data_IF_270276561367
#
_entry.id   IF_270276561367
#
_cell.length_a   1.000
_cell.length_b   1.000
_cell.length_c   1.000
_cell.angle_alpha   90.00
_cell.angle_beta   90.00
_cell.angle_gamma   90.00
#
_symmetry.space_group_name_H-M   'P 1'
#
loop_
_entity.id
_entity.type
_entity.pdbx_description
1 polymer ?
#
# COMPACT_ATOMS: atom_id res chain seq x y z
N UNK A 1 -1.74 1.13 12.11
CA UNK A 1 -1.04 0.23 11.38
C UNK A 1 0.07 0.73 10.07
N UNK A 2 -0.04 1.86 9.89
CA UNK A 2 0.60 2.16 8.43
C UNK A 2 1.69 3.25 8.73
N UNK A 3 2.39 3.62 10.06
CA UNK A 3 3.54 4.25 10.95
C UNK A 3 4.25 2.82 10.93
N UNK A 4 3.84 1.91 11.94
CA UNK A 4 4.70 1.07 12.18
C UNK A 4 5.45 0.16 11.15
N UNK A 5 5.28 -0.34 10.03
CA UNK A 5 5.79 -0.90 8.85
C UNK A 5 7.09 0.20 8.60
N UNK A 6 6.71 1.57 8.45
CA UNK A 6 7.69 2.64 7.61
C UNK A 6 8.34 2.96 8.92
N UNK A 7 8.27 2.65 10.02
CA UNK A 7 9.77 3.03 11.26
C UNK A 7 10.25 1.62 11.07
N UNK A 8 9.85 0.68 11.52
CA UNK A 8 10.62 0.22 11.66
C UNK A 8 11.41 -0.87 10.32
N UNK A 9 10.77 -0.86 9.17
CA UNK A 9 11.59 -1.74 8.17
C UNK A 9 11.67 -0.64 6.99
N UNK A 10 11.37 1.12 7.26
CA UNK A 10 11.66 2.38 6.08
C UNK A 10 13.12 2.50 6.17
N UNK A 11 13.44 2.69 5.36
CA UNK A 11 14.47 3.85 5.22
C UNK A 11 14.34 5.18 5.98
N UNK A 12 15.73 5.84 5.91
CA UNK A 12 16.08 6.85 7.40
C UNK A 12 14.66 7.76 6.46
N UNK A 13 15.07 7.52 5.25
CA UNK A 13 14.27 9.11 3.68
C UNK A 13 13.21 8.79 4.13
N UNK A 14 12.61 7.99 4.19
CA UNK A 14 11.11 7.49 4.33
C UNK A 14 10.77 7.77 5.76
N UNK A 15 11.14 7.45 6.77
CA UNK A 15 10.59 7.89 8.10
C UNK A 15 10.65 8.93 8.17
N UNK A 16 11.55 9.89 7.53
CA UNK A 16 11.43 11.23 7.76
C UNK A 16 10.51 12.14 6.80
N UNK A 17 10.34 11.46 5.61
CA UNK A 17 9.35 12.17 5.05
C UNK A 17 7.95 11.67 5.38
N UNK A 18 7.39 10.46 6.31
CA UNK A 18 6.32 10.21 5.98
C UNK A 18 5.49 9.79 7.82
N UNK A 19 6.85 9.87 8.66
CA UNK A 19 6.12 9.58 9.86
C UNK A 19 5.66 10.81 10.52
N UNK A 20 6.50 11.83 10.23
CA UNK A 20 6.09 13.15 10.85
C UNK A 20 4.77 13.58 10.56
N UNK A 21 3.92 13.56 9.13
CA UNK A 21 2.84 13.86 8.76
C UNK A 21 1.96 13.37 9.00
N UNK A 22 2.30 11.99 8.91
CA UNK A 22 1.10 10.85 9.71
C UNK A 22 0.70 11.14 10.79
N UNK A 23 1.71 11.69 11.86
CA UNK A 23 1.93 11.65 13.29
C UNK A 23 1.08 13.11 13.71
N UNK A 24 0.95 14.03 12.57
CA UNK A 24 0.08 15.09 12.64
C UNK A 24 -1.10 15.29 12.43
N UNK A 25 -1.46 13.97 11.40
CA UNK A 25 -2.61 13.77 10.36
C UNK A 25 -2.39 14.44 9.33
N UNK A 26 -1.41 15.31 9.13
CA UNK A 26 -1.39 15.90 7.77
C UNK A 26 -1.44 15.03 6.51
N UNK A 27 -1.05 13.60 6.80
CA UNK A 27 -1.11 12.31 5.76
C UNK A 27 -1.73 12.46 6.46
N UNK A 28 -2.94 11.14 5.72
CA UNK A 28 -3.84 10.03 6.12
C UNK A 28 -3.15 8.84 5.27
N UNK A 29 -3.18 7.72 5.86
CA UNK A 29 -2.40 6.16 5.66
C UNK A 29 -3.54 5.46 5.52
N UNK A 30 -3.30 3.83 4.22
CA UNK A 30 -3.96 3.21 4.38
C UNK A 30 -3.51 1.93 4.20
N UNK A 31 -3.90 0.69 4.63
CA UNK A 31 -2.41 -0.46 4.62
C UNK A 31 -3.51 -1.29 3.86
N UNK A 32 -3.24 -1.21 2.77
CA UNK A 32 -3.12 -2.49 1.62
C UNK A 32 -2.65 -4.09 1.74
N UNK A 33 -3.73 -5.03 2.35
CA UNK A 33 -3.37 -6.52 2.62
C UNK A 33 -4.20 -6.96 1.71
N UNK A 34 -5.63 -7.40 2.16
CA UNK A 34 -6.77 -8.01 1.69
C UNK A 34 -7.00 -7.98 0.56
N UNK A 35 -7.07 -8.75 -0.47
CA UNK A 35 -7.37 -8.54 -1.63
C UNK A 35 -8.74 -9.81 -1.73
N UNK A 36 -9.87 -9.17 -2.98
CA UNK A 36 -10.81 -9.89 -3.22
C UNK A 36 -10.94 -11.22 -3.07
N UNK A 37 -9.91 -11.99 -3.35
CA UNK A 37 -10.60 -13.74 -3.42
C UNK A 37 -9.37 -14.14 -2.06
N UNK A 38 -8.65 -12.77 -1.20
CA UNK A 38 -7.65 -13.83 -0.13
C UNK A 38 -7.63 -12.26 1.14
N UNK A 39 -9.18 -12.69 2.06
CA UNK A 39 -9.03 -12.38 2.84
C UNK A 39 -7.79 -13.06 4.18
N UNK A 40 -8.54 -13.94 4.72
CA UNK A 40 -8.53 -14.62 5.98
C UNK A 40 -6.88 -15.84 5.43
N UNK A 41 -6.57 -15.73 4.02
CA UNK A 41 -5.41 -16.08 3.45
C UNK A 41 -4.96 -15.11 2.69
N UNK A 42 -3.86 -14.00 3.31
CA UNK A 42 -2.90 -13.06 3.06
C UNK A 42 -1.94 -13.92 2.22
N UNK A 43 -1.35 -14.92 2.57
CA UNK A 43 -0.09 -15.48 2.09
C UNK A 43 -1.03 -15.99 0.25
N UNK A 44 -1.84 -16.07 0.12
CA UNK A 44 -2.64 -16.22 -0.86
C UNK A 44 -2.74 -15.22 -2.00
N UNK A 45 -2.20 -13.94 -1.89
CA UNK A 45 -1.80 -12.79 -2.36
C UNK A 45 -1.73 -12.87 -3.83
N UNK A 46 -2.01 -12.02 -4.44
CA UNK A 46 -1.75 -12.28 -6.38
C UNK A 46 -1.01 -10.78 -6.99
N UNK A 47 -1.95 -9.59 -5.99
CA UNK A 47 -1.04 -8.56 -6.14
C UNK A 47 0.69 -8.33 -6.15
N UNK A 48 1.01 -7.99 -7.19
CA UNK A 48 2.88 -8.96 -7.43
C UNK A 48 3.46 -7.74 -7.90
N UNK A 49 5.38 -7.68 -7.73
CA UNK A 49 5.90 -6.33 -7.81
C UNK A 49 7.28 -7.12 -8.71
N UNK A 50 7.28 -6.58 -10.07
CA UNK A 50 8.51 -6.62 -10.58
C UNK A 50 9.51 -5.91 -10.57
N UNK A 51 10.85 -6.50 -10.87
CA UNK A 51 11.87 -5.31 -10.45
C UNK A 51 12.55 -5.54 -11.96
N UNK A 52 12.21 -3.80 -11.93
CA UNK A 52 12.83 -3.38 -13.55
C UNK A 52 14.13 -2.65 -13.57
N UNK A 53 14.80 -2.82 -12.68
CA UNK A 53 15.98 -2.14 -12.64
C UNK A 53 16.27 -0.84 -11.38
N UNK A 54 15.92 0.12 -11.94
CA UNK A 54 16.04 1.39 -11.02
C UNK A 54 14.63 1.65 -9.88
N UNK A 55 13.53 0.85 -10.85
CA UNK A 55 12.44 0.62 -10.02
C UNK A 55 11.73 -0.39 -9.89
N UNK A 56 10.17 -0.83 -9.27
CA UNK A 56 9.41 -2.08 -9.47
C UNK A 56 8.40 -1.63 -9.80
N UNK A 57 7.97 -2.32 -10.44
CA UNK A 57 6.24 -2.36 -11.18
C UNK A 57 5.53 -3.19 -10.11
N UNK A 58 4.76 -2.26 -9.89
CA UNK A 58 3.59 -2.87 -8.74
C UNK A 58 1.65 -3.09 -9.85
N UNK A 59 1.70 -4.41 -9.67
CA UNK A 59 0.08 -4.80 -10.48
C UNK A 59 -0.65 -5.50 -9.62
N UNK A 60 -1.96 -4.84 -9.44
CA UNK A 60 -2.79 -5.76 -8.77
C UNK A 60 -4.33 -4.92 -8.06
N UNK A 61 -4.91 -5.53 -6.94
CA UNK A 61 -5.81 -4.81 -6.48
C UNK A 61 -6.05 -5.22 -5.01
N UNK A 62 -6.20 -4.09 -3.79
CA UNK A 62 -6.35 -4.46 -2.81
C UNK A 62 -8.00 -3.89 -2.48
N UNK A 63 -8.44 -4.73 -1.35
CA UNK A 63 -9.99 -4.49 -1.32
C UNK A 63 -10.12 -4.29 0.48
N UNK A 64 -11.60 -3.30 0.98
CA UNK A 64 -12.19 -3.73 1.78
C UNK A 64 -10.93 -2.28 2.55
N UNK A 65 -10.50 -1.65 2.17
CA UNK A 65 -9.21 -0.57 2.53
C UNK A 65 -9.64 0.65 3.39
N UNK A 66 -9.77 0.21 4.83
CA UNK A 66 -10.42 1.92 5.24
C UNK A 66 -8.74 3.07 4.93
N UNK A 67 -10.19 4.49 4.62
CA UNK A 67 -8.96 5.46 4.35
C UNK A 67 -9.17 5.09 3.19
N UNK A 68 -8.95 4.46 2.48
CA UNK A 68 -8.37 4.27 0.81
C UNK A 68 -8.67 5.40 -0.19
N UNK A 69 -10.22 6.02 -0.29
CA UNK A 69 -10.85 7.21 -0.69
C UNK A 69 -10.07 8.53 -0.75
N UNK A 70 -9.03 8.72 0.51
CA UNK A 70 -8.24 9.58 0.49
C UNK A 70 -6.98 9.64 1.93
N UNK A 71 -6.43 8.66 1.42
CA UNK A 71 -5.10 8.45 1.71
C UNK A 71 -4.57 8.74 0.98
N UNK A 72 -3.13 9.80 1.42
CA UNK A 72 -2.55 10.26 1.12
C UNK A 72 -1.53 9.14 0.87
N UNK A 73 -0.81 8.62 1.35
CA UNK A 73 -0.10 7.07 1.20
C UNK A 73 -0.33 5.60 1.72
N UNK A 74 -0.38 4.92 0.56
CA UNK A 74 -0.43 3.50 1.20
C UNK A 74 0.64 2.34 2.05
N UNK A 75 0.91 1.94 2.45
CA UNK A 75 1.34 0.76 2.76
C UNK A 75 1.20 -0.55 2.33
N UNK A 76 1.68 -0.53 1.21
CA UNK A 76 0.53 -2.05 0.19
C UNK A 76 1.60 -3.61 0.50
N UNK A 77 1.49 -4.69 0.60
CA UNK A 77 1.96 -5.93 0.81
C UNK A 77 1.42 -6.57 -0.95
N UNK A 78 2.84 -6.82 -1.45
CA UNK A 78 2.80 -7.45 -2.57
C UNK A 78 3.81 -8.43 -2.76
N UNK A 79 3.90 -9.62 -3.74
CA UNK A 79 4.80 -10.70 -4.27
C UNK A 79 5.46 -10.15 -5.09
N UNK A 80 6.69 -10.94 -4.58
CA UNK A 80 7.85 -10.57 -5.63
C UNK A 80 8.01 -11.82 -6.30
N UNK A 81 8.95 -11.88 -7.79
CA UNK A 81 9.02 -12.65 -8.74
C UNK A 81 9.42 -14.34 -7.94
N UNK A 82 10.74 -14.10 -6.52
CA UNK A 82 10.63 -15.52 -5.74
C UNK A 82 9.53 -15.72 -5.08
N UNK A 83 8.10 -15.26 -5.14
CA UNK A 83 7.05 -15.23 -4.30
C UNK A 83 7.33 -15.06 -2.93
N UNK A 84 8.34 -14.13 -2.43
CA UNK A 84 8.29 -13.25 -1.22
C UNK A 84 7.38 -12.14 -0.93
N UNK A 85 6.91 -12.31 0.03
CA UNK A 85 5.76 -10.51 -0.05
C UNK A 85 6.85 -9.67 0.84
N UNK A 86 6.63 -8.54 0.34
CA UNK A 86 7.56 -7.42 0.48
C UNK A 86 6.04 -6.28 0.67
N UNK A 87 6.75 -5.13 1.61
CA UNK A 87 5.83 -4.02 1.76
C UNK A 87 5.90 -2.84 0.70
N UNK A 88 5.31 -2.22 -0.17
CA UNK A 88 5.81 -0.91 -0.46
C UNK A 88 5.10 0.51 -0.63
N UNK A 89 5.60 1.32 -0.34
CA UNK A 89 5.08 2.83 -0.06
C UNK A 89 4.21 3.22 -1.34
N UNK A 90 3.09 3.37 -1.15
CA UNK A 90 2.56 3.91 -2.73
C UNK A 90 2.25 5.55 -2.42
N UNK A 91 2.23 6.88 -3.07
CA UNK A 91 1.96 8.00 -2.42
C UNK A 91 0.46 8.00 -4.07
N UNK A 92 -0.68 8.90 -3.26
CA UNK A 92 -1.63 9.12 -4.07
C UNK A 92 -0.74 10.33 -5.19
N UNK A 93 -1.08 9.88 -6.34
CA UNK A 93 -0.90 10.70 -7.81
C UNK A 93 0.12 10.08 -8.07
N UNK A 94 0.50 8.86 -7.96
CA UNK A 94 1.48 8.05 -8.95
C UNK A 94 0.39 7.28 -10.10
N UNK A 95 0.86 7.36 -10.96
CA UNK A 95 0.27 6.88 -12.31
C UNK A 95 0.04 5.49 -12.24
N UNK A 96 -1.64 5.05 -12.62
CA UNK A 96 -1.82 3.77 -12.68
C UNK A 96 -2.72 3.84 -11.10
N UNK A 97 -2.27 4.27 -10.08
CA UNK A 97 -2.82 4.18 -9.09
C UNK A 97 -4.02 5.19 -8.53
N UNK A 98 -5.41 3.54 -8.45
CA UNK A 98 -6.41 4.05 -8.32
C UNK A 98 -7.28 3.95 -7.02
N UNK A 99 -7.95 4.55 -6.53
CA UNK A 99 -8.88 4.36 -5.20
C UNK A 99 -10.53 4.75 -5.03
N UNK A 100 -10.76 3.56 -5.91
CA UNK A 100 -12.47 3.93 -5.40
C UNK A 100 -12.85 3.46 -4.51
N UNK A 101 -13.79 4.73 -3.88
CA UNK A 101 -14.95 4.26 -2.76
C UNK A 101 -15.75 3.03 -2.97
N UNK A 102 -15.87 2.84 -2.09
CA UNK A 102 -17.18 2.03 -1.56
C UNK A 102 -18.29 2.24 -1.25
N UNK A 103 -19.46 1.84 -1.80
CA UNK A 103 -21.05 2.55 -1.42
C UNK A 103 -21.77 1.61 -1.35
N UNK A 104 -22.53 1.74 -0.14
CA UNK A 104 -23.93 1.22 0.31
C UNK A 104 -23.16 0.00 1.19
N UNK A 105 -22.57 -0.27 1.96
CA UNK A 105 -22.02 -0.89 2.86
C UNK A 105 -23.28 -1.08 4.07
N UNK A 106 -23.33 -2.35 4.36
CA UNK A 106 -24.64 -2.69 5.37
C UNK A 106 -24.84 -1.90 6.78
N UNK A 107 -23.60 -1.82 7.14
CA UNK A 107 -22.57 -1.34 8.56
C UNK A 107 -21.57 -0.37 8.60
N UNK A 108 -20.96 0.40 9.86
CA UNK A 108 -19.61 1.02 9.34
C UNK A 108 -19.71 2.26 8.42
N UNK A 109 -20.94 2.38 7.79
CA UNK A 109 -20.91 3.75 7.21
C UNK A 109 -20.24 4.78 7.31
N UNK A 110 -20.09 5.22 7.86
CA UNK A 110 -19.43 6.67 8.69
C UNK A 110 -17.89 6.11 8.17
N UNK A 111 -17.34 5.08 8.38
CA UNK A 111 -15.65 4.69 8.37
C UNK A 111 -15.58 4.48 6.47
N UNK A 112 -15.06 5.48 5.71
CA UNK A 112 -14.42 5.71 3.98
C UNK A 112 -13.89 4.39 4.14
N UNK A 113 -13.85 3.81 2.99
CA UNK A 113 -13.74 2.16 2.80
C UNK A 113 -13.12 2.29 0.83
N UNK A 114 -12.27 1.67 0.71
CA UNK A 114 -12.59 1.51 -0.81
C UNK A 114 -11.52 0.48 -1.35
N UNK A 115 -11.16 0.19 -2.56
CA UNK A 115 -10.15 -0.63 -3.10
C UNK A 115 -9.20 0.28 -3.36
N UNK A 116 -7.68 -0.60 -3.42
CA UNK A 116 -6.70 0.07 -4.06
C UNK A 116 -6.51 -0.73 -5.68
N UNK A 117 -6.25 0.01 -6.69
CA UNK A 117 -6.16 -0.82 -7.84
C UNK A 117 -4.44 -0.10 -8.12
N UNK A 118 -3.78 -1.11 -8.85
CA UNK A 118 -2.27 -1.08 -9.60
C UNK A 118 -2.38 -1.49 -10.69
N UNK A 119 -2.18 -0.42 -11.79
CA UNK A 119 -1.98 -0.78 -12.80
C UNK A 119 -0.94 -0.45 -13.78
N UNK A 120 0.44 -0.93 -13.54
CA UNK A 120 1.82 -0.93 -13.56
C UNK A 120 2.48 0.24 -12.90
N UNK A 121 1.86 0.40 -11.71
CA UNK A 121 2.59 1.61 -11.04
C UNK A 121 4.10 1.25 -10.56
N UNK A 122 4.71 1.89 -11.60
CA UNK A 122 6.29 2.36 -11.31
C UNK A 122 6.36 2.62 -9.73
N UNK A 123 6.86 2.15 -9.00
CA UNK A 123 7.67 2.63 -7.44
C UNK A 123 8.71 2.50 -7.32
N UNK A 124 9.67 3.98 -7.18
CA UNK A 124 11.14 3.76 -7.30
C UNK A 124 11.77 2.96 -5.78
N UNK A 125 12.77 2.38 -6.18
CA UNK A 125 13.77 1.69 -5.46
C UNK A 125 14.05 2.28 -4.00
N UNK A 126 13.78 3.52 -3.91
CA UNK A 126 14.27 4.37 -2.58
C UNK A 126 13.18 4.29 -2.03
N UNK A 127 11.97 3.70 -2.34
CA UNK A 127 10.41 3.87 -2.00
C UNK A 127 10.33 2.52 -1.40
N UNK A 128 11.48 1.18 -1.88
CA UNK A 128 10.97 0.05 -0.78
C UNK A 128 11.87 0.14 0.49
N UNK A 129 11.08 -1.03 1.51
CA UNK A 129 11.85 -0.93 2.63
C UNK A 129 12.75 -1.78 2.62
N UNK A 130 14.09 -1.40 2.67
CA UNK A 130 15.27 -2.11 3.22
C UNK A 130 14.95 -3.48 3.58
N UNK A 131 15.91 -4.72 3.38
CA UNK A 131 15.51 -6.03 3.77
C UNK A 131 15.81 -6.13 5.27
N UNK A 132 14.80 -6.35 5.98
CA UNK A 132 14.86 -7.06 7.30
C UNK A 132 15.51 -8.18 6.98
N UNK A 133 16.65 -8.54 7.95
CA UNK A 133 17.32 -9.68 8.41
C UNK A 133 16.13 -11.10 7.93
#
# INVERSE_FOLDING_TARGET
>A
LVMYPIWKFGSEEQKMKYLPKLATGEFIGCFGLTEPDHGSNPGGMITNIKDNGDHYILNGAKMWISNAPFADVAVVWAKNEAGRIKGMVVERGMEGFETPEMHGKHSLRASATGELIFNNVKIPKEKSPKRGP
#
